data_IF_177848693540
#
_entry.id   IF_177848693540
#
_cell.length_a   1.000
_cell.length_b   1.000
_cell.length_c   1.000
_cell.angle_alpha   90.00
_cell.angle_beta   90.00
_cell.angle_gamma   90.00
#
_symmetry.space_group_name_H-M   'P 1'
#
loop_
_entity.id
_entity.type
_entity.pdbx_description
1 polymer ?
#
# COMPACT_ATOMS: atom_id res chain seq x y z
N UNK A 1 32.40 -10.24 9.31
CA UNK A 1 32.80 -9.08 8.12
C UNK A 1 31.48 -8.94 7.76
N UNK A 2 30.53 -8.18 7.92
CA UNK A 2 29.23 -7.86 7.25
C UNK A 2 29.07 -7.25 5.90
N UNK A 3 29.82 -7.41 4.92
CA UNK A 3 29.71 -6.20 4.04
C UNK A 3 28.13 -5.31 3.70
N UNK A 4 28.20 -4.05 3.96
CA UNK A 4 27.75 -3.26 3.96
C UNK A 4 26.82 -3.23 2.51
N UNK A 5 25.53 -4.07 2.17
CA UNK A 5 25.11 -3.91 1.27
C UNK A 5 24.52 -2.83 0.73
N UNK A 6 24.80 -1.84 -0.48
CA UNK A 6 24.97 -0.48 -0.63
C UNK A 6 23.26 -0.63 -0.63
N UNK A 7 22.41 -0.08 0.39
CA UNK A 7 21.28 0.28 -0.18
C UNK A 7 20.57 1.25 -0.95
N UNK A 8 20.56 0.69 -1.57
CA UNK A 8 19.90 1.19 -3.24
C UNK A 8 18.43 1.81 -2.48
N UNK A 9 18.63 3.27 -2.20
CA UNK A 9 17.65 4.27 -1.41
C UNK A 9 17.34 4.25 -2.79
N UNK A 10 15.84 4.12 -3.20
CA UNK A 10 15.12 4.45 -3.71
C UNK A 10 14.61 5.89 -4.18
N UNK A 11 15.41 6.77 -4.98
CA UNK A 11 15.78 8.05 -5.19
C UNK A 11 14.57 8.47 -5.20
N UNK A 12 14.38 9.57 -4.19
CA UNK A 12 13.08 10.35 -4.03
C UNK A 12 12.23 10.35 -5.97
N UNK A 13 11.25 9.92 -5.58
CA UNK A 13 9.89 9.93 -6.77
C UNK A 13 10.12 11.49 -7.05
N UNK A 14 10.07 11.57 -7.95
CA UNK A 14 9.88 13.34 -8.81
C UNK A 14 8.32 13.54 -8.30
N UNK A 15 8.19 14.90 -8.07
CA UNK A 15 6.50 15.11 -8.17
C UNK A 15 5.88 15.00 -8.90
N UNK A 16 6.18 14.55 -10.09
CA UNK A 16 5.55 14.38 -11.20
C UNK A 16 5.20 12.29 -11.54
N UNK A 17 6.24 11.42 -10.66
CA UNK A 17 5.66 10.49 -10.74
C UNK A 17 4.91 10.37 -9.51
N UNK A 18 4.86 10.85 -8.86
CA UNK A 18 3.74 10.93 -7.50
C UNK A 18 2.53 10.72 -8.00
N UNK A 19 1.82 12.63 -8.80
CA UNK A 19 0.86 12.82 -9.14
C UNK A 19 0.88 11.49 -10.36
N UNK A 20 1.37 11.29 -11.19
CA UNK A 20 0.94 10.21 -12.02
C UNK A 20 0.24 8.94 -11.25
N UNK A 21 0.97 8.54 -10.00
CA UNK A 21 0.47 7.53 -9.21
C UNK A 21 -0.87 8.15 -8.56
N UNK A 22 -1.10 9.29 -8.04
CA UNK A 22 -2.65 9.92 -7.58
C UNK A 22 -3.75 9.32 -8.50
N UNK A 23 -3.42 10.28 -9.55
CA UNK A 23 -4.27 9.92 -10.75
C UNK A 23 -4.23 8.85 -11.60
N UNK A 24 -3.38 7.76 -11.51
CA UNK A 24 -3.85 6.56 -11.78
C UNK A 24 -4.63 5.93 -10.96
N UNK A 25 -4.33 5.58 -9.61
CA UNK A 25 -5.11 5.44 -8.40
C UNK A 25 -6.69 5.93 -8.43
N UNK A 26 -6.93 7.17 -8.43
CA UNK A 26 -8.29 8.06 -9.15
C UNK A 26 -9.12 6.84 -9.87
N UNK A 27 -8.31 7.18 -11.46
CA UNK A 27 -8.94 6.01 -12.08
C UNK A 27 -9.60 4.91 -12.12
N UNK A 28 -8.42 3.89 -11.10
CA UNK A 28 -8.84 2.91 -10.73
C UNK A 28 -10.07 2.88 -9.66
N UNK A 29 -10.02 3.78 -8.93
CA UNK A 29 -11.28 4.00 -7.72
C UNK A 29 -12.52 4.10 -9.16
N UNK A 30 -12.50 5.25 -10.17
CA UNK A 30 -13.87 5.15 -10.50
C UNK A 30 -14.05 4.31 -11.21
N UNK A 31 -12.82 3.36 -12.06
CA UNK A 31 -13.61 2.20 -12.54
C UNK A 31 -14.27 1.28 -11.96
N UNK A 32 -13.56 0.93 -10.82
CA UNK A 32 -14.74 -0.08 -9.33
C UNK A 32 -15.84 0.83 -9.53
N UNK A 33 -15.96 1.76 -9.02
CA UNK A 33 -17.50 2.80 -8.98
C UNK A 33 -18.40 2.18 -10.08
N UNK A 34 -17.46 2.08 -11.14
CA UNK A 34 -18.71 2.35 -12.83
C UNK A 34 -19.23 0.15 -12.72
N UNK A 35 -18.05 -0.35 -12.96
CA UNK A 35 -18.27 -1.97 -12.22
C UNK A 35 -19.33 -2.43 -11.22
N UNK A 36 -19.39 -1.39 -10.17
CA UNK A 36 -20.27 -2.03 -8.65
C UNK A 36 -21.23 -1.44 -8.67
N UNK A 37 -22.09 -0.71 -9.76
CA UNK A 37 -23.08 0.70 -9.31
C UNK A 37 -23.23 1.39 -7.98
N UNK A 38 -21.64 1.18 -7.86
CA UNK A 38 -22.08 1.82 -5.94
C UNK A 38 -21.58 2.90 -6.10
N UNK A 39 -22.23 4.22 -5.35
CA UNK A 39 -21.58 5.65 -5.81
C UNK A 39 -19.79 5.40 -4.75
N UNK A 40 -19.69 6.50 -5.02
CA UNK A 40 -18.15 7.02 -4.69
C UNK A 40 -17.94 7.14 -3.40
N UNK A 41 -18.66 7.71 -2.76
CA UNK A 41 -19.29 7.49 -1.23
C UNK A 41 -18.91 6.36 -0.25
N UNK A 42 -19.57 5.37 -1.04
CA UNK A 42 -19.61 3.95 -0.61
C UNK A 42 -18.02 3.46 -0.71
N UNK A 43 -17.38 3.54 -1.41
CA UNK A 43 -15.71 3.72 -1.69
C UNK A 43 -15.07 4.09 -0.72
N UNK A 44 -15.26 5.61 -0.84
CA UNK A 44 -14.72 6.72 0.38
C UNK A 44 -15.18 6.12 1.48
N UNK A 45 -15.62 5.50 2.23
CA UNK A 45 -16.38 4.65 3.25
C UNK A 45 -15.96 3.58 3.77
N UNK A 46 -15.09 3.48 2.68
CA UNK A 46 -14.70 1.76 2.27
C UNK A 46 -12.97 1.33 2.86
N UNK A 47 -12.32 2.95 2.04
CA UNK A 47 -11.17 2.73 2.23
C UNK A 47 -10.50 4.19 2.88
N UNK A 48 -9.93 3.99 4.00
CA UNK A 48 -9.51 5.05 4.74
C UNK A 48 -7.97 6.09 4.69
N UNK A 49 -7.16 4.62 3.72
CA UNK A 49 -5.73 5.17 3.58
C UNK A 49 -5.21 4.11 2.04
N UNK A 50 -4.40 4.78 1.37
CA UNK A 50 -3.37 3.67 0.29
C UNK A 50 -1.91 4.25 0.63
N UNK A 51 -0.87 3.60 1.18
CA UNK A 51 0.38 3.86 1.41
C UNK A 51 1.38 3.12 0.34
N UNK A 52 2.34 3.75 -0.12
CA UNK A 52 3.73 2.88 -0.93
C UNK A 52 4.67 3.23 0.36
N UNK A 53 5.06 2.13 0.29
CA UNK A 53 6.33 1.82 1.38
C UNK A 53 7.42 1.40 0.47
N UNK A 54 9.26 2.01 0.53
CA UNK A 54 9.84 1.33 0.25
C UNK A 54 10.02 0.42 0.95
N UNK A 55 11.39 -0.70 0.06
CA UNK A 55 12.15 -1.73 0.62
C UNK A 55 12.48 -1.38 1.82
N UNK A 56 13.05 0.43 2.05
CA UNK A 56 13.69 0.65 3.43
C UNK A 56 12.58 0.74 4.38
N UNK A 57 11.26 0.77 4.27
CA UNK A 57 10.76 1.26 5.37
C UNK A 57 9.94 2.34 5.79
N UNK A 58 10.59 3.34 4.50
CA UNK A 58 9.82 4.34 4.75
C UNK A 58 8.84 4.75 3.82
N UNK A 59 7.67 5.71 3.70
CA UNK A 59 6.84 5.99 3.27
C UNK A 59 7.32 6.90 2.09
N UNK A 60 6.77 6.63 0.59
CA UNK A 60 6.91 6.88 -0.41
C UNK A 60 5.69 7.44 -1.06
N UNK A 61 4.77 7.33 -0.52
CA UNK A 61 3.31 7.82 -1.04
C UNK A 61 2.29 7.86 0.12
N UNK A 62 1.35 8.50 0.21
CA UNK A 62 0.27 8.38 0.64
C UNK A 62 -1.19 9.10 0.62
N UNK A 63 -2.11 8.48 0.18
CA UNK A 63 -3.73 9.11 0.29
C UNK A 63 -4.21 8.69 1.75
N UNK A 64 -4.59 9.66 2.09
CA UNK A 64 -5.22 8.89 3.37
C UNK A 64 -6.67 9.98 3.23
N UNK A 65 -7.44 9.39 3.57
CA UNK A 65 -8.84 10.10 3.74
C UNK A 65 -9.02 11.19 4.48
N UNK A 66 -9.48 12.35 4.49
CA UNK A 66 -9.17 13.55 5.16
C UNK A 66 -9.86 13.33 6.74
N UNK A 67 -10.65 12.44 6.92
CA UNK A 67 -11.48 11.82 8.35
C UNK A 67 -10.32 10.95 9.24
N UNK A 68 -9.54 10.38 8.38
CA UNK A 68 -8.66 9.42 8.79
C UNK A 68 -7.36 9.93 8.94
N UNK A 69 -6.65 9.87 10.42
CA UNK A 69 -5.34 10.02 11.32
C UNK A 69 -4.30 8.97 11.53
N UNK A 70 -3.34 8.90 10.41
CA UNK A 70 -2.41 7.87 10.16
C UNK A 70 -0.93 8.84 10.32
N UNK A 71 -0.11 8.45 11.15
CA UNK A 71 1.16 8.72 11.18
C UNK A 71 1.63 7.61 10.48
N UNK A 72 2.35 8.06 8.81
CA UNK A 72 2.91 7.25 8.12
C UNK A 72 4.44 6.30 8.22
N UNK A 73 4.42 7.32 8.98
CA UNK A 73 6.35 6.91 9.75
C UNK A 73 5.76 6.27 10.82
N UNK A 74 5.32 6.34 11.75
CA UNK A 74 4.82 5.07 12.97
C UNK A 74 4.36 4.21 12.51
N UNK A 75 3.34 4.08 11.02
CA UNK A 75 2.59 3.29 11.08
C UNK A 75 3.56 1.91 10.03
N UNK A 76 4.36 2.65 8.89
CA UNK A 76 5.86 1.72 8.50
C UNK A 76 6.33 1.11 9.41
N UNK A 77 6.91 2.12 10.26
CA UNK A 77 8.03 1.26 11.18
C UNK A 77 7.07 -0.17 11.95
N UNK A 78 5.81 0.23 12.49
CA UNK A 78 5.13 -0.78 12.97
C UNK A 78 5.04 -2.30 12.27
N UNK A 79 4.99 -1.56 10.89
CA UNK A 79 4.47 -2.56 9.47
C UNK A 79 5.42 -3.18 9.23
N UNK A 80 7.14 -3.00 9.47
CA UNK A 80 8.40 -3.62 9.13
C UNK A 80 8.82 -3.88 10.62
N UNK A 81 7.89 -3.51 11.53
CA UNK A 81 8.64 -4.77 13.19
C UNK A 81 7.56 -5.81 13.07
N UNK A 82 6.45 -5.90 12.29
CA UNK A 82 5.68 -7.13 12.88
C UNK A 82 6.42 -8.11 11.47
N UNK A 83 6.35 -7.31 10.24
CA UNK A 83 6.80 -8.35 9.25
C UNK A 83 8.39 -9.79 9.42
N UNK A 84 8.80 -8.80 10.24
CA UNK A 84 10.34 -9.02 10.94
C UNK A 84 9.82 -10.29 11.92
N UNK A 85 8.89 -9.66 12.72
CA UNK A 85 8.55 -10.95 14.06
C UNK A 85 7.55 -11.84 13.08
N UNK A 86 6.71 -11.58 12.33
CA UNK A 86 6.29 -13.09 11.48
C UNK A 86 7.18 -13.56 10.43
N UNK A 87 8.29 -13.15 10.18
CA UNK A 87 9.50 -14.27 9.68
C UNK A 87 9.96 -14.88 10.99
N UNK A 88 10.46 -13.87 11.56
CA UNK A 88 11.04 -15.28 12.75
C UNK A 88 10.15 -16.22 13.25
N UNK A 89 8.87 -16.39 13.41
CA UNK A 89 7.42 -17.42 13.45
C UNK A 89 7.60 -18.67 12.72
N UNK A 90 7.26 -17.85 11.76
CA UNK A 90 6.85 -19.05 10.64
C UNK A 90 7.60 -19.38 9.81
N UNK A 91 8.65 -18.46 8.90
CA UNK A 91 9.60 -18.42 8.27
C UNK A 91 9.99 -17.52 7.45
N UNK A 92 11.44 -17.32 7.23
CA UNK A 92 11.81 -16.11 6.28
C UNK A 92 10.88 -15.75 4.62
N UNK A 93 10.08 -17.09 4.30
CA UNK A 93 9.17 -16.69 3.17
C UNK A 93 8.01 -15.78 3.48
N UNK A 94 7.40 -16.02 4.97
CA UNK A 94 6.26 -15.80 5.60
C UNK A 94 6.12 -14.01 5.17
N UNK A 95 4.90 -13.62 4.86
CA UNK A 95 4.87 -12.29 4.54
C UNK A 95 3.32 -11.96 5.23
N UNK A 96 3.06 -11.31 6.29
CA UNK A 96 2.00 -10.85 6.51
C UNK A 96 1.12 -9.82 5.40
N UNK A 97 0.16 -10.99 5.19
CA UNK A 97 -0.78 -10.46 4.10
C UNK A 97 -1.96 -9.58 4.60
N UNK A 98 -2.48 -9.55 6.25
CA UNK A 98 -3.19 -8.14 6.80
C UNK A 98 -3.41 -8.79 7.93
N UNK A 99 -3.74 -7.91 8.61
CA UNK A 99 -4.06 -7.64 10.23
C UNK A 99 -5.46 -6.36 9.83
N UNK A 100 -6.28 -7.17 10.87
CA UNK A 100 -7.72 -7.35 11.47
C UNK A 100 -7.37 -6.42 12.57
N UNK A 101 -8.06 -4.85 13.05
CA UNK A 101 -8.71 -4.18 14.07
C UNK A 101 -9.64 -4.29 14.08
N UNK A 102 -10.31 -3.97 15.33
CA UNK A 102 -12.13 -4.04 15.65
C UNK A 102 -12.71 -3.15 14.35
N UNK A 103 -12.40 -1.91 13.84
CA UNK A 103 -12.81 -0.88 12.92
C UNK A 103 -12.10 -1.03 11.47
N UNK A 104 -10.97 -1.48 11.16
CA UNK A 104 -10.43 -1.92 9.92
C UNK A 104 -9.38 -2.69 9.81
N UNK A 105 -9.44 -3.45 8.91
CA UNK A 105 -8.20 -4.08 8.36
C UNK A 105 -7.24 -3.44 7.63
N UNK A 106 -5.95 -3.76 7.57
CA UNK A 106 -5.03 -3.27 7.01
C UNK A 106 -4.66 -4.53 5.84
N UNK A 107 -4.29 -3.99 4.76
CA UNK A 107 -3.81 -5.23 4.22
C UNK A 107 -2.71 -4.84 3.24
N UNK A 108 -1.78 -5.60 3.51
CA UNK A 108 -0.51 -5.99 2.66
C UNK A 108 0.05 -6.67 1.19
N UNK A 109 0.16 -5.72 0.29
CA UNK A 109 0.91 -6.25 -0.91
C UNK A 109 2.34 -6.36 -1.03
N UNK A 110 3.05 -7.29 -1.12
CA UNK A 110 4.60 -7.09 -1.27
C UNK A 110 4.55 -6.93 -2.67
N UNK A 111 6.16 -5.80 -3.35
CA UNK A 111 6.03 -5.43 -4.91
C UNK A 111 7.86 -5.31 -4.78
N UNK A 112 8.34 -5.16 -5.82
CA UNK A 112 9.73 -5.77 -6.48
C UNK A 112 9.76 -4.13 -5.60
N UNK A 113 9.53 -3.11 -5.03
CA UNK A 113 10.06 -1.85 -4.90
C UNK A 113 9.58 -1.37 -3.73
N UNK A 114 8.95 -1.86 -2.75
CA UNK A 114 8.43 -2.04 -1.59
C UNK A 114 6.76 -2.59 -1.06
N UNK A 115 6.19 -1.98 -0.46
CA UNK A 115 4.96 -2.85 -0.37
C UNK A 115 3.88 -1.40 -0.27
N UNK A 116 2.83 -2.29 -0.69
CA UNK A 116 1.15 -1.32 -0.89
C UNK A 116 0.69 -2.06 0.31
N UNK A 117 -0.03 -1.10 1.02
CA UNK A 117 -0.65 -1.17 2.24
C UNK A 117 -1.94 -0.52 1.95
N UNK A 118 -3.40 -0.81 1.84
CA UNK A 118 -4.39 -0.46 2.14
C UNK A 118 -4.90 -0.32 3.48
N UNK A 119 -5.51 0.64 3.99
CA UNK A 119 -6.58 0.76 4.93
C UNK A 119 -7.64 0.60 4.86
N UNK A 120 -9.12 -0.16 5.43
CA UNK A 120 -10.37 -0.30 4.83
C UNK A 120 -10.73 -0.84 6.16
N UNK A 121 -12.21 -0.80 5.81
CA UNK A 121 -13.11 -0.94 6.80
C UNK A 121 -13.42 -2.38 7.36
N UNK A 122 -13.40 -3.26 6.01
CA UNK A 122 -13.06 -4.67 6.21
C UNK A 122 -12.43 -5.65 5.11
N UNK A 123 -12.05 -6.59 5.34
CA UNK A 123 -11.38 -7.14 4.19
C UNK A 123 -12.43 -8.32 3.70
N UNK A 124 -12.84 -7.61 2.37
CA UNK A 124 -13.92 -8.27 2.00
C UNK A 124 -13.68 -8.53 1.01
N UNK A 125 -14.25 -8.64 -0.40
CA UNK A 125 -13.61 -9.14 -1.85
C UNK A 125 -13.28 -7.43 -2.61
N UNK A 126 -14.17 -6.81 -2.41
CA UNK A 126 -13.69 -5.55 -3.04
C UNK A 126 -12.47 -4.86 -2.49
N UNK A 127 -12.15 -4.85 -1.25
CA UNK A 127 -11.10 -4.61 -0.84
C UNK A 127 -9.83 -4.86 -1.24
N UNK A 128 -10.13 -6.54 -1.27
CA UNK A 128 -8.72 -7.19 -2.22
C UNK A 128 -8.85 -6.85 -3.95
N UNK A 129 -10.07 -6.80 -4.37
CA UNK A 129 -9.87 -6.56 -5.83
C UNK A 129 -9.43 -5.05 -6.10
N UNK A 130 -9.83 -3.92 -4.90
CA UNK A 130 -8.75 -2.43 -5.01
C UNK A 130 -7.36 -2.74 -5.02
N UNK A 131 -7.02 -3.37 -4.05
CA UNK A 131 -5.59 -3.86 -3.75
C UNK A 131 -4.57 -4.34 -4.85
N UNK A 132 -5.16 -5.39 -5.28
CA UNK A 132 -4.77 -6.36 -6.39
C UNK A 132 -4.72 -4.93 -7.72
N UNK A 133 -5.65 -4.44 -7.82
CA UNK A 133 -5.70 -3.47 -9.80
C UNK A 133 -4.98 -2.52 -9.02
N UNK A 134 -4.09 -1.43 -7.68
CA UNK A 134 -3.43 -0.67 -7.60
C UNK A 134 -2.51 -1.61 -7.24
N UNK A 135 -2.08 -2.32 -7.06
CA UNK A 135 -0.33 -3.51 -7.22
C UNK A 135 -0.03 -3.53 -8.75
N UNK A 136 -1.10 -3.83 -9.50
CA UNK A 136 -1.16 -3.97 -11.29
C UNK A 136 -0.70 -3.16 -11.92
N UNK A 137 -1.46 -1.91 -11.55
CA UNK A 137 -0.97 -0.41 -12.31
C UNK A 137 0.47 -0.15 -11.74
N UNK A 138 0.51 -0.03 -10.75
CA UNK A 138 1.53 0.57 -10.06
C UNK A 138 2.80 -0.41 -10.25
N UNK A 139 2.69 -1.62 -10.74
CA UNK A 139 4.02 -2.56 -11.56
C UNK A 139 4.36 -1.90 -12.74
N UNK A 140 2.85 -1.31 -13.33
CA UNK A 140 3.39 -1.41 -15.15
C UNK A 140 4.18 0.25 -14.80
N UNK A 141 3.28 0.81 -14.06
CA UNK A 141 4.01 2.64 -13.93
C UNK A 141 5.38 2.21 -13.68
N UNK A 142 6.04 1.37 -12.78
CA UNK A 142 7.20 1.39 -12.34
C UNK A 142 8.27 0.76 -13.14
N UNK A 143 7.62 0.10 -13.80
CA UNK A 143 8.17 -1.66 -15.01
C UNK A 143 8.23 -0.63 -15.93
N UNK A 144 7.60 0.63 -16.03
CA UNK A 144 7.95 1.27 -17.80
C UNK A 144 8.69 2.53 -17.42
N UNK A 145 9.22 2.92 -16.00
CA UNK A 145 10.13 4.05 -15.96
C UNK A 145 11.24 3.74 -15.53
N UNK A 146 12.21 2.07 -15.84
CA UNK A 146 13.52 1.92 -15.34
C UNK A 146 14.01 1.57 -16.36
#
# INVERSE_FOLDING_TARGET
MATLETINVIPNRTVEELEKIDVEIGKILTKIIDENEKNLDFIEDQIYAILLISRAGLPVYSNVNADFKVNELLLSGLLGALQIVGKSIFSDDTVICSINYKDFTILFEEMSFGSLVLIASENNKLTRKIIKMIKETLNRIILCNG
#
